data_IF_193802830687
#
_entry.id   IF_193802830687
#
_cell.length_a   1.000
_cell.length_b   1.000
_cell.length_c   1.000
_cell.angle_alpha   90.00
_cell.angle_beta   90.00
_cell.angle_gamma   90.00
#
_symmetry.space_group_name_H-M   'P 1'
#
loop_
_entity.id
_entity.type
_entity.pdbx_description
1 polymer ?
#
# COMPACT_ATOMS: atom_id res chain seq x y z
N UNK A 1 47.44 -4.91 -7.03
CA UNK A 1 48.79 -6.11 -7.35
C UNK A 1 48.63 -5.10 -8.67
N UNK A 2 50.39 -5.27 -9.17
CA UNK A 2 50.69 -4.92 -10.41
C UNK A 2 51.90 -5.55 -10.70
N UNK A 3 52.24 -5.47 -11.95
CA UNK A 3 53.71 -6.43 -12.46
C UNK A 3 54.35 -5.19 -13.35
N UNK A 4 55.85 -5.49 -12.97
CA UNK A 4 56.69 -4.58 -13.42
C UNK A 4 57.68 -5.20 -14.73
N UNK A 5 58.26 -4.32 -15.48
CA UNK A 5 59.06 -5.07 -16.76
C UNK A 5 60.35 -4.78 -16.01
N UNK A 6 61.55 -5.62 -16.79
CA UNK A 6 62.70 -5.39 -16.67
C UNK A 6 63.38 -3.72 -17.28
N UNK A 7 62.05 -3.31 -18.07
CA UNK A 7 62.65 -2.01 -18.30
C UNK A 7 62.01 -0.84 -17.13
N UNK A 8 61.23 -1.28 -16.26
CA UNK A 8 61.02 -0.43 -14.94
C UNK A 8 59.29 0.00 -15.61
N UNK A 9 58.40 -0.33 -16.36
CA UNK A 9 57.19 -0.21 -16.74
C UNK A 9 56.30 -1.39 -15.75
N UNK A 10 55.24 -0.32 -15.44
CA UNK A 10 54.65 -0.67 -13.79
C UNK A 10 53.26 -0.85 -15.28
N UNK A 11 52.54 -2.39 -15.08
CA UNK A 11 50.88 -2.74 -15.39
C UNK A 11 50.44 -2.99 -14.23
N UNK A 12 48.94 -2.38 -14.18
CA UNK A 12 48.22 -2.57 -13.19
C UNK A 12 47.63 -3.87 -13.30
N UNK A 13 47.48 -5.23 -12.37
CA UNK A 13 46.98 -6.50 -12.93
C UNK A 13 44.78 -6.79 -12.04
N UNK A 14 45.27 -6.32 -10.97
CA UNK A 14 44.00 -6.36 -10.21
C UNK A 14 44.30 -5.28 -8.90
N UNK A 15 43.09 -4.99 -8.17
CA UNK A 15 43.08 -4.22 -7.11
C UNK A 15 44.38 -4.70 -5.83
N UNK A 16 44.51 -3.80 -5.06
CA UNK A 16 45.63 -4.30 -3.62
C UNK A 16 47.06 -3.21 -3.94
N UNK A 17 48.05 -3.26 -3.17
CA UNK A 17 49.18 -3.01 -3.08
C UNK A 17 50.04 -3.73 -3.46
N UNK A 18 50.88 -3.56 -4.31
CA UNK A 18 52.30 -4.27 -4.58
C UNK A 18 53.81 -3.20 -4.31
N UNK A 19 54.73 -3.88 -4.39
CA UNK A 19 55.74 -3.53 -3.97
C UNK A 19 56.84 -3.61 -4.63
N UNK A 20 57.55 -2.82 -5.28
CA UNK A 20 58.49 -3.06 -6.34
C UNK A 20 59.56 -2.66 -6.07
N UNK A 21 60.58 -3.52 -6.48
CA UNK A 21 61.92 -3.72 -5.37
C UNK A 21 63.07 -3.43 -6.92
N UNK A 22 64.14 -2.70 -7.31
CA UNK A 22 64.73 -2.53 -7.90
C UNK A 22 66.38 -2.70 -7.68
N UNK A 23 67.17 -3.44 -7.94
CA UNK A 23 68.27 -3.64 -7.64
C UNK A 23 69.21 -3.44 -8.50
N UNK A 24 70.51 -3.18 -7.84
CA UNK A 24 71.64 -2.83 -8.65
C UNK A 24 72.90 -3.06 -7.64
N UNK A 25 73.43 -4.38 -8.12
CA UNK A 25 74.70 -4.90 -7.42
C UNK A 25 74.38 -5.25 -6.11
N UNK A 26 74.51 -5.15 -5.03
CA UNK A 26 74.39 -4.84 -3.76
C UNK A 26 73.57 -3.92 -3.08
N UNK A 27 72.96 -3.06 -3.88
CA UNK A 27 71.84 -1.87 -3.70
C UNK A 27 70.95 -2.31 -4.63
N UNK A 28 69.69 -2.24 -3.14
CA UNK A 28 68.05 -1.87 -3.30
C UNK A 28 67.64 -0.99 -3.08
N UNK A 29 66.21 -0.46 -3.70
CA UNK A 29 65.42 0.78 -3.75
C UNK A 29 63.99 -0.13 -3.66
N UNK A 30 63.17 0.41 -2.92
CA UNK A 30 61.75 -0.46 -2.63
C UNK A 30 60.62 1.17 -2.84
N UNK A 31 59.44 0.53 -3.95
CA UNK A 31 58.87 1.32 -4.24
C UNK A 31 57.26 0.62 -3.82
N UNK A 32 56.21 1.51 -3.40
CA UNK A 32 54.89 0.48 -2.77
C UNK A 32 54.08 1.30 -4.17
N UNK A 33 52.92 0.55 -4.93
CA UNK A 33 51.81 0.97 -5.75
C UNK A 33 51.11 0.36 -5.48
N UNK A 34 49.68 1.32 -5.28
CA UNK A 34 48.11 1.12 -4.85
C UNK A 34 47.37 1.14 -6.11
N UNK A 35 46.73 -0.16 -6.39
CA UNK A 35 45.98 -0.18 -7.21
C UNK A 35 44.86 -0.62 -6.75
N UNK A 36 43.82 0.33 -6.78
CA UNK A 36 42.55 0.48 -6.53
C UNK A 36 41.42 1.33 -7.48
N UNK A 37 40.35 0.19 -8.33
CA UNK A 37 39.11 0.03 -9.19
C UNK A 37 38.10 0.90 -8.56
N UNK A 38 38.23 2.06 -9.41
CA UNK A 38 37.20 3.38 -8.92
C UNK A 38 35.42 2.89 -9.51
N UNK A 39 34.56 3.21 -9.36
CA UNK A 39 33.28 3.23 -9.51
C UNK A 39 33.08 4.67 -10.91
N UNK A 40 32.83 4.03 -11.86
CA UNK A 40 32.74 4.44 -12.86
C UNK A 40 31.42 5.13 -13.54
N UNK A 41 30.42 3.75 -13.68
CA UNK A 41 29.31 3.65 -13.54
C UNK A 41 28.26 3.16 -12.86
N UNK A 42 27.02 3.03 -12.80
CA UNK A 42 25.90 2.40 -12.08
C UNK A 42 24.94 2.20 -13.22
N UNK A 43 24.69 1.09 -13.27
CA UNK A 43 23.30 0.57 -13.87
C UNK A 43 22.06 0.00 -13.29
N UNK A 44 21.07 0.31 -12.95
CA UNK A 44 20.40 -0.30 -12.01
C UNK A 44 18.76 -1.85 -13.08
N UNK A 45 18.90 -3.07 -12.42
CA UNK A 45 18.07 -3.74 -12.62
C UNK A 45 17.03 -2.99 -13.11
N UNK A 46 16.47 -1.92 -12.88
CA UNK A 46 15.22 -1.51 -13.65
C UNK A 46 15.41 0.16 -12.98
N UNK A 47 14.41 1.23 -14.42
CA UNK A 47 14.45 2.67 -13.87
C UNK A 47 13.35 2.89 -13.71
N UNK A 48 12.21 1.82 -13.83
CA UNK A 48 10.26 2.25 -13.10
C UNK A 48 10.21 1.10 -12.51
N UNK A 49 9.46 1.50 -11.54
CA UNK A 49 9.20 0.31 -10.39
C UNK A 49 7.29 1.05 -10.46
N UNK A 50 6.25 0.18 -10.46
CA UNK A 50 4.95 0.13 -9.82
C UNK A 50 4.65 -0.50 -8.88
N UNK A 51 3.78 -0.19 -7.85
CA UNK A 51 3.47 -0.87 -7.00
C UNK A 51 1.65 -0.49 -7.12
N UNK A 52 0.97 -1.83 -7.08
CA UNK A 52 -0.50 -1.56 -6.82
C UNK A 52 -1.03 -2.14 -5.38
N UNK A 53 -0.47 -2.21 -4.54
CA UNK A 53 -0.72 -2.38 -3.31
C UNK A 53 0.03 -1.64 -2.52
N UNK A 54 -0.17 -1.23 -0.96
CA UNK A 54 0.87 -0.74 0.02
C UNK A 54 1.91 -2.07 0.25
N UNK A 55 2.87 -2.45 0.96
CA UNK A 55 4.04 -2.98 1.51
C UNK A 55 4.05 -3.91 0.34
N UNK A 56 3.94 -4.01 -0.11
CA UNK A 56 4.73 -4.84 -1.90
C UNK A 56 6.15 -4.00 -2.04
N UNK A 57 6.67 -5.36 -2.41
CA UNK A 57 8.58 -5.00 -2.55
C UNK A 57 8.96 -5.79 -3.68
N UNK A 58 9.86 -4.88 -4.19
CA UNK A 58 10.89 -4.79 -5.25
C UNK A 58 12.10 -4.52 -4.69
N UNK A 59 13.12 -5.76 -5.17
CA UNK A 59 14.78 -5.45 -5.29
C UNK A 59 14.94 -5.13 -6.52
N UNK A 60 15.66 -3.86 -5.78
CA UNK A 60 16.45 -3.35 -7.20
C UNK A 60 17.94 -4.09 -6.92
N UNK A 61 18.72 -4.50 -8.34
CA UNK A 61 20.13 -4.42 -7.90
C UNK A 61 21.12 -3.26 -8.93
N UNK A 62 21.86 -3.32 -8.64
CA UNK A 62 23.20 -2.16 -8.49
C UNK A 62 23.95 -2.80 -9.46
N UNK A 63 24.27 -2.76 -10.52
CA UNK A 63 25.71 -2.89 -10.97
C UNK A 63 27.25 -1.92 -11.39
N UNK A 64 27.78 -2.00 -10.52
CA UNK A 64 29.15 -0.60 -10.67
C UNK A 64 29.89 -1.23 -11.55
N UNK A 65 30.58 -0.77 -12.36
CA UNK A 65 31.77 -0.89 -13.13
C UNK A 65 32.74 0.20 -13.23
N UNK A 66 33.67 -0.24 -13.58
CA UNK A 66 35.17 0.99 -14.27
C UNK A 66 35.10 1.62 -15.20
N UNK A 67 36.13 2.21 -15.44
CA UNK A 67 36.00 2.94 -16.79
C UNK A 67 36.34 2.45 -18.30
N UNK A 68 37.05 0.98 -17.98
CA UNK A 68 37.37 -0.26 -18.40
C UNK A 68 36.28 -0.97 -18.66
N UNK A 69 34.69 -0.59 -18.22
CA UNK A 69 33.75 -1.44 -18.46
C UNK A 69 33.87 -2.45 -17.45
N UNK A 70 35.14 -3.25 -16.92
CA UNK A 70 34.80 -4.06 -15.73
C UNK A 70 34.01 -3.95 -14.83
N UNK A 71 33.53 -5.20 -13.89
CA UNK A 71 32.40 -5.25 -13.09
C UNK A 71 33.03 -5.07 -11.84
N UNK A 72 33.03 -3.83 -10.48
CA UNK A 72 33.38 -3.99 -9.75
C UNK A 72 33.00 -4.35 -8.40
N UNK A 73 33.39 -5.57 -8.27
CA UNK A 73 32.51 -6.41 -7.11
C UNK A 73 32.60 -6.17 -5.52
N UNK A 74 33.53 -5.25 -5.61
CA UNK A 74 33.95 -4.72 -3.84
C UNK A 74 33.42 -3.22 -4.06
N UNK A 75 32.31 -2.86 -5.09
CA UNK A 75 31.77 -1.47 -4.82
C UNK A 75 30.55 -1.82 -3.86
N UNK A 76 30.82 -0.78 -2.80
CA UNK A 76 29.73 -0.60 -1.64
C UNK A 76 28.83 0.50 -2.72
N UNK A 77 27.54 0.67 -2.59
CA UNK A 77 26.37 1.09 -2.89
C UNK A 77 25.46 1.51 -2.01
N UNK A 78 25.50 2.70 -2.08
CA UNK A 78 24.46 3.19 -0.87
C UNK A 78 23.16 4.01 -1.75
N UNK A 79 21.92 3.20 -0.97
CA UNK A 79 20.71 3.48 -1.65
C UNK A 79 19.91 4.72 -0.92
N UNK A 80 19.23 5.50 -1.41
CA UNK A 80 18.44 6.35 -0.82
C UNK A 80 17.24 6.69 -1.59
N UNK A 81 15.85 7.91 -0.92
CA UNK A 81 14.55 7.76 -1.34
C UNK A 81 14.61 8.89 -1.34
N UNK A 82 13.60 10.08 -2.47
CA UNK A 82 13.43 11.14 -2.27
C UNK A 82 12.12 11.54 -1.10
N UNK A 83 11.50 10.13 -0.95
CA UNK A 83 9.97 10.76 -0.26
C UNK A 83 9.71 8.83 0.37
N UNK A 84 10.18 9.48 1.90
CA UNK A 84 10.10 7.70 2.80
C UNK A 84 8.60 7.78 3.19
N UNK A 85 8.02 8.24 2.70
CA UNK A 85 6.81 8.44 3.38
C UNK A 85 5.80 7.75 1.96
N UNK A 86 6.24 7.52 0.81
CA UNK A 86 5.51 7.16 -0.27
C UNK A 86 6.32 5.37 -0.70
N UNK A 87 7.22 5.45 -0.24
CA UNK A 87 8.34 4.23 -0.89
C UNK A 87 9.64 4.65 -0.05
N UNK A 88 10.21 3.40 0.70
CA UNK A 88 11.33 3.15 1.20
C UNK A 88 12.03 2.35 0.52
N UNK A 89 13.54 2.07 0.90
CA UNK A 89 14.43 1.46 0.31
C UNK A 89 15.66 0.44 1.13
N UNK A 90 15.79 -0.68 1.26
CA UNK A 90 16.86 -0.97 2.65
C UNK A 90 17.96 -1.02 1.73
N UNK A 91 19.56 -0.75 2.92
CA UNK A 91 20.86 -0.84 2.58
C UNK A 91 20.99 -1.83 1.26
N UNK A 92 20.29 -3.17 1.04
CA UNK A 92 20.33 -4.08 -0.05
C UNK A 92 19.67 -3.36 -1.37
N UNK A 93 18.85 -2.50 -0.82
CA UNK A 93 18.37 -1.77 -2.41
C UNK A 93 16.79 -2.43 -2.41
N UNK A 94 16.11 -3.51 -1.09
CA UNK A 94 14.97 -3.79 -1.08
C UNK A 94 13.66 -2.42 -1.52
N UNK A 95 12.98 -2.00 -2.36
CA UNK A 95 11.93 -1.19 -2.28
C UNK A 95 10.67 -1.72 -1.63
N UNK A 96 9.94 -0.98 -0.91
CA UNK A 96 8.72 -1.18 -0.20
C UNK A 96 7.73 -0.08 -0.33
N UNK A 97 6.48 -0.57 -0.66
CA UNK A 97 5.64 0.69 -0.72
C UNK A 97 5.24 1.03 0.35
N UNK A 98 4.47 2.60 1.04
CA UNK A 98 3.99 3.05 1.67
C UNK A 98 2.66 3.48 1.75
N UNK A 99 2.85 4.44 1.01
CA UNK A 99 1.54 5.30 0.59
C UNK A 99 1.90 5.65 -1.00
N UNK A 100 0.38 5.82 -1.53
CA UNK A 100 0.28 6.59 -3.02
C UNK A 100 1.12 7.62 -3.05
N UNK A 101 1.54 7.40 -4.36
CA UNK A 101 2.34 8.76 -4.58
C UNK A 101 3.73 7.92 -5.68
N UNK A 102 4.44 9.11 -5.76
CA UNK A 102 5.30 8.85 -6.52
C UNK A 102 7.09 9.44 -5.80
N UNK A 103 7.90 7.76 -5.93
CA UNK A 103 9.27 8.53 -4.88
C UNK A 103 10.52 7.90 -6.20
N UNK A 104 11.42 8.69 -5.62
CA UNK A 104 13.01 8.40 -6.39
C UNK A 104 13.51 7.93 -6.16
N UNK A 105 13.84 6.06 -6.14
CA UNK A 105 15.02 5.50 -5.52
C UNK A 105 16.83 6.07 -6.59
N UNK A 106 17.82 6.05 -5.75
CA UNK A 106 18.72 6.64 -6.10
C UNK A 106 19.86 5.64 -5.53
N UNK A 107 20.44 5.09 -6.26
CA UNK A 107 21.50 4.12 -6.39
C UNK A 107 23.39 4.88 -6.53
N UNK A 108 23.61 4.91 -5.39
CA UNK A 108 25.33 5.58 -5.33
C UNK A 108 26.52 4.85 -4.82
N UNK A 109 27.55 4.88 -6.02
CA UNK A 109 28.88 4.69 -5.65
C UNK A 109 30.12 5.08 -5.72
N UNK A 110 31.10 6.03 -4.80
CA UNK A 110 31.53 6.91 -4.97
C UNK A 110 30.79 8.04 -5.34
N UNK A 111 31.21 8.37 -6.93
CA UNK A 111 30.88 10.05 -6.98
C UNK A 111 29.69 9.29 -8.49
N UNK A 112 29.51 7.79 -8.32
CA UNK A 112 28.69 7.81 -9.72
C UNK A 112 27.28 7.37 -9.21
N UNK A 113 26.06 8.11 -9.79
CA UNK A 113 24.69 7.75 -9.26
C UNK A 113 23.93 7.17 -10.59
N UNK A 114 22.74 6.58 -10.01
CA UNK A 114 21.52 6.21 -10.76
C UNK A 114 20.47 6.04 -10.47
N UNK A 115 19.18 6.75 -10.79
CA UNK A 115 17.98 6.83 -10.33
C UNK A 115 16.81 6.11 -10.67
N UNK A 116 15.79 4.93 -10.45
CA UNK A 116 14.98 4.65 -10.58
C UNK A 116 13.21 5.43 -9.98
N UNK A 117 12.44 5.79 -10.98
CA UNK A 117 11.20 5.97 -10.56
C UNK A 117 10.08 5.47 -10.09
N UNK A 118 9.86 5.56 -8.86
CA UNK A 118 8.57 4.34 -8.37
C UNK A 118 7.09 5.54 -7.93
N UNK A 119 6.52 4.47 -8.23
CA UNK A 119 4.70 5.11 -8.49
C UNK A 119 4.05 3.99 -7.99
N UNK A 120 3.77 4.53 -6.10
CA UNK A 120 2.71 3.81 -5.68
C UNK A 120 1.26 4.13 -6.21
N UNK A 121 0.36 3.14 -6.91
CA UNK A 121 -0.92 2.90 -6.95
C UNK A 121 -1.87 2.53 -6.27
N UNK A 122 -2.17 2.32 -4.70
CA UNK A 122 -3.38 0.91 -4.80
C UNK A 122 -4.40 1.07 -5.78
N UNK A 123 -4.53 -0.94 -5.96
CA UNK A 123 -5.65 -0.98 -6.60
C UNK A 123 -6.90 -2.00 -6.07
N UNK A 124 -8.16 -1.60 -6.00
CA UNK A 124 -9.38 -1.82 -5.43
C UNK A 124 -8.93 -3.58 -5.47
N UNK A 125 -9.31 -4.58 -4.63
CA UNK A 125 -9.27 -5.32 -4.67
C UNK A 125 -10.29 -6.13 -4.13
N UNK A 126 -10.92 -5.70 -2.43
CA UNK A 126 -12.29 -5.89 -1.87
C UNK A 126 -12.65 -4.67 -1.25
N UNK A 127 -14.28 -4.76 -1.45
CA UNK A 127 -15.14 -3.49 -0.66
C UNK A 127 -15.82 -4.68 0.22
N UNK A 128 -15.98 -4.18 1.68
CA UNK A 128 -16.72 -4.75 2.60
C UNK A 128 -17.67 -3.84 3.53
N UNK A 129 -18.50 -4.26 4.05
CA UNK A 129 -19.63 -3.54 4.76
C UNK A 129 -19.77 -3.83 5.89
N UNK A 130 -20.10 -2.80 6.53
CA UNK A 130 -20.13 -2.86 8.26
C UNK A 130 -21.35 -2.15 8.63
N UNK A 131 -22.22 -2.36 9.25
CA UNK A 131 -22.42 -4.13 9.29
C UNK A 131 -23.17 -4.94 8.50
N UNK A 132 -22.48 -5.89 7.95
CA UNK A 132 -23.10 -7.05 6.76
C UNK A 132 -24.61 -7.34 6.80
N UNK A 133 -24.84 -7.31 8.14
CA UNK A 133 -26.90 -7.55 8.42
C UNK A 133 -27.08 -6.67 9.08
N UNK A 134 -27.97 -6.07 8.57
CA UNK A 134 -28.75 -5.36 9.58
C UNK A 134 -30.49 -5.30 9.69
N UNK A 135 -31.20 -5.16 10.46
CA UNK A 135 -32.51 -5.04 11.04
C UNK A 135 -33.58 -3.89 11.12
N UNK A 136 -34.03 -3.14 10.91
CA UNK A 136 -34.58 -1.70 11.01
C UNK A 136 -35.85 -2.51 11.79
N UNK A 137 -36.22 -1.57 13.20
CA UNK A 137 -37.62 -2.38 13.20
C UNK A 137 -38.90 -1.47 13.23
N UNK A 138 -38.64 0.14 12.99
CA UNK A 138 -39.27 1.08 12.43
C UNK A 138 -39.12 1.51 11.15
N UNK A 139 -40.37 1.97 10.47
CA UNK A 139 -40.67 2.60 9.06
C UNK A 139 -39.90 4.00 9.43
N UNK A 140 -39.21 4.79 8.46
CA UNK A 140 -38.61 5.76 8.17
C UNK A 140 -37.38 5.98 9.15
N UNK A 141 -37.27 4.69 9.92
CA UNK A 141 -35.56 4.50 10.90
C UNK A 141 -34.42 4.77 9.82
N UNK A 142 -33.13 5.55 10.36
CA UNK A 142 -32.46 5.72 9.66
C UNK A 142 -31.04 5.06 10.48
N UNK A 143 -30.41 4.16 9.60
CA UNK A 143 -29.26 3.58 10.28
C UNK A 143 -27.94 3.85 9.21
N UNK A 144 -26.32 4.08 9.63
CA UNK A 144 -25.59 4.04 8.98
C UNK A 144 -24.92 2.61 8.40
N UNK A 145 -24.75 2.40 7.23
CA UNK A 145 -23.44 1.74 6.93
C UNK A 145 -22.16 2.03 6.36
N UNK A 146 -21.00 1.48 6.97
CA UNK A 146 -19.65 2.05 6.60
C UNK A 146 -19.04 0.96 5.07
N UNK A 147 -18.65 1.59 4.15
CA UNK A 147 -17.79 0.56 3.28
C UNK A 147 -16.33 0.98 3.96
N UNK A 148 -15.54 0.04 3.86
CA UNK A 148 -14.41 -0.06 3.87
C UNK A 148 -13.74 -0.85 2.66
N UNK A 149 -12.74 -0.03 1.54
CA UNK A 149 -12.51 -0.77 0.52
C UNK A 149 -10.85 -1.15 0.46
N UNK A 150 -10.06 -2.11 0.19
CA UNK A 150 -9.01 -2.34 0.74
C UNK A 150 -8.29 -2.91 -0.80
N UNK A 151 -6.94 -2.62 -0.87
CA UNK A 151 -6.08 -3.38 -1.84
C UNK A 151 -5.85 -4.77 -1.44
N UNK A 152 -5.05 -5.65 -2.12
CA UNK A 152 -4.97 -6.59 -2.53
C UNK A 152 -4.16 -7.02 -1.42
N UNK A 153 -3.25 -6.31 -0.31
CA UNK A 153 -2.73 -6.74 1.01
C UNK A 153 -3.16 -6.30 2.02
N UNK A 154 -4.68 -6.22 1.75
CA UNK A 154 -5.55 -6.11 2.52
C UNK A 154 -5.41 -4.29 3.77
N UNK A 155 -4.67 -3.56 2.49
CA UNK A 155 -4.39 -2.17 3.22
C UNK A 155 -5.45 -1.30 2.76
N UNK A 156 -6.21 -0.25 3.69
CA UNK A 156 -7.01 0.79 3.35
C UNK A 156 -7.08 2.03 2.46
N UNK A 157 -8.29 1.85 1.61
CA UNK A 157 -7.61 2.41 0.21
C UNK A 157 -8.73 3.63 0.71
N UNK A 158 -8.15 5.06 1.22
CA UNK A 158 -9.03 5.93 1.76
C UNK A 158 -9.53 6.95 0.77
N UNK A 159 -8.76 6.89 -0.49
CA UNK A 159 -9.49 8.33 -1.84
C UNK A 159 -10.12 7.55 -2.64
N UNK A 160 -10.61 5.99 -2.36
CA UNK A 160 -11.19 5.47 -3.09
C UNK A 160 -13.12 6.43 -2.70
N UNK A 161 -13.58 6.11 -4.19
CA UNK A 161 -14.82 7.01 -4.16
C UNK A 161 -15.48 5.58 -4.31
N UNK A 162 -16.86 5.51 -3.54
CA UNK A 162 -17.92 4.36 -3.21
C UNK A 162 -19.03 4.99 -3.83
N UNK A 163 -19.74 3.81 -4.76
CA UNK A 163 -21.23 3.89 -5.10
C UNK A 163 -21.75 2.99 -4.66
N UNK A 164 -23.06 3.95 -4.21
CA UNK A 164 -24.62 3.11 -3.65
C UNK A 164 -25.43 2.80 -4.10
N UNK A 165 -26.14 1.63 -4.60
CA UNK A 165 -27.05 1.00 -4.22
C UNK A 165 -28.05 0.21 -3.71
N UNK A 166 -29.40 -0.08 -4.02
CA UNK A 166 -30.22 -0.69 -3.01
C UNK A 166 -31.20 -1.81 -4.07
N UNK A 167 -31.37 -2.90 -3.81
CA UNK A 167 -31.84 -3.67 -4.84
C UNK A 167 -33.41 -3.55 -4.94
N UNK A 168 -34.16 -3.10 -3.77
CA UNK A 168 -35.49 -2.73 -3.69
C UNK A 168 -35.62 -0.88 -2.62
N UNK A 169 -35.52 -0.23 -3.61
CA UNK A 169 -35.49 1.50 -3.01
C UNK A 169 -36.77 1.91 -1.99
N UNK A 170 -37.97 0.69 -2.39
CA UNK A 170 -39.31 0.96 -2.07
C UNK A 170 -39.38 0.34 -0.65
N UNK A 171 -37.92 -0.83 -0.13
CA UNK A 171 -37.73 -0.70 1.04
C UNK A 171 -37.06 -0.33 2.13
N UNK A 172 -36.06 -0.04 1.40
CA UNK A 172 -34.90 0.40 1.91
C UNK A 172 -34.09 1.38 0.83
N UNK A 173 -33.88 3.37 1.09
CA UNK A 173 -32.96 3.63 0.40
C UNK A 173 -31.70 4.12 0.64
N UNK A 174 -30.68 3.99 0.54
CA UNK A 174 -29.15 4.28 0.20
C UNK A 174 -28.49 5.93 0.20
N UNK A 175 -28.29 6.75 1.00
CA UNK A 175 -27.57 7.74 0.14
C UNK A 175 -26.11 8.00 0.08
N UNK A 176 -25.92 8.88 -0.32
CA UNK A 176 -24.17 8.78 -1.16
C UNK A 176 -23.33 8.65 0.11
N UNK A 177 -23.65 8.75 1.68
CA UNK A 177 -22.63 8.94 2.65
C UNK A 177 -23.20 7.27 3.46
N UNK A 178 -23.63 6.63 2.47
CA UNK A 178 -23.95 5.18 3.67
C UNK A 178 -25.30 5.25 4.49
N UNK A 179 -26.09 6.75 4.57
CA UNK A 179 -26.92 6.31 5.34
C UNK A 179 -28.33 5.58 4.79
N UNK A 180 -28.90 5.01 5.33
CA UNK A 180 -29.64 3.94 5.24
C UNK A 180 -31.32 4.38 5.96
N UNK A 181 -32.45 4.09 4.68
CA UNK A 181 -33.73 4.97 5.16
C UNK A 181 -34.49 3.84 4.95
N UNK A 182 -35.22 3.33 6.14
CA UNK A 182 -36.38 2.56 6.37
C UNK A 182 -37.52 2.75 5.19
N UNK A 183 -37.85 2.49 4.55
CA UNK A 183 -39.43 2.80 3.44
C UNK A 183 -40.51 1.95 3.85
N UNK A 184 -40.18 0.61 3.77
CA UNK A 184 -41.29 -0.42 3.83
C UNK A 184 -40.90 -1.85 4.58
N UNK A 185 -42.04 -2.43 4.78
CA UNK A 185 -41.30 -3.76 5.53
C UNK A 185 -41.30 -4.72 3.94
N UNK A 186 -39.95 -5.40 4.50
CA UNK A 186 -38.94 -6.62 3.65
C UNK A 186 -37.89 -7.01 3.50
N UNK A 187 -37.15 -7.33 2.95
CA UNK A 187 -36.28 -7.38 2.91
C UNK A 187 -35.49 -6.85 1.44
N UNK A 188 -33.75 -6.18 1.75
CA UNK A 188 -33.77 -5.58 -0.17
C UNK A 188 -31.47 -5.97 0.39
N UNK A 189 -31.06 -5.72 -0.37
CA UNK A 189 -29.22 -5.88 -0.39
C UNK A 189 -28.80 -4.47 -1.12
N UNK A 190 -28.04 -4.11 -0.17
CA UNK A 190 -27.32 -2.95 -0.28
C UNK A 190 -26.01 -3.44 -0.87
N UNK A 191 -25.82 -2.25 -1.56
CA UNK A 191 -24.14 -2.41 -2.72
C UNK A 191 -23.70 -1.42 -2.53
N UNK A 192 -22.28 -1.52 -1.63
CA UNK A 192 -21.17 -0.56 -2.26
C UNK A 192 -20.29 -0.71 -3.24
N UNK A 193 -19.93 -0.02 -3.92
CA UNK A 193 -19.25 -0.44 -5.37
C UNK A 193 -17.75 0.88 -5.44
N UNK A 194 -16.90 0.27 -5.44
CA UNK A 194 -15.68 1.16 -5.69
C UNK A 194 -14.95 0.07 -6.95
N UNK A 195 -14.89 1.25 -8.03
CA UNK A 195 -14.30 0.81 -9.61
C UNK A 195 -15.43 -0.18 -10.44
N UNK A 196 -14.63 -1.43 -9.62
CA UNK A 196 -15.54 -2.63 -10.56
C UNK A 196 -16.00 -3.93 -9.51
N UNK A 197 -15.40 -3.58 -7.90
CA UNK A 197 -15.25 -4.20 -6.91
C UNK A 197 -16.45 -3.89 -6.23
N UNK A 198 -17.57 -5.21 -5.80
CA UNK A 198 -18.33 -4.71 -5.07
C UNK A 198 -18.39 -5.52 -3.67
N UNK A 199 -19.02 -4.77 -2.33
CA UNK A 199 -19.54 -5.28 -0.89
C UNK A 199 -21.05 -5.26 -1.28
N UNK A 200 -21.26 -6.36 -0.06
CA UNK A 200 -22.96 -6.39 -0.24
C UNK A 200 -23.47 -6.19 1.35
N UNK A 201 -24.36 -5.50 1.72
CA UNK A 201 -25.19 -6.11 2.86
C UNK A 201 -26.55 -6.05 3.20
N UNK A 202 -27.15 -6.99 3.95
CA UNK A 202 -28.27 -7.03 3.67
C UNK A 202 -29.57 -6.78 5.06
N UNK A 203 -30.37 -6.41 4.34
CA UNK A 203 -31.15 -5.18 4.92
C UNK A 203 -32.55 -6.16 5.32
N UNK A 204 -32.76 -5.75 6.40
CA UNK A 204 -34.44 -6.42 7.01
C UNK A 204 -35.47 -5.36 8.00
N UNK A 205 -36.61 -4.97 7.01
CA UNK A 205 -37.14 -4.17 7.88
C UNK A 205 -38.36 -4.86 7.91
N UNK A 206 -38.77 -4.61 9.37
CA UNK A 206 -39.82 -5.49 10.07
C UNK A 206 -40.52 -4.23 11.35
N UNK A 207 -41.75 -3.87 10.96
CA UNK A 207 -42.22 -2.96 11.71
C UNK A 207 -42.20 -3.96 13.00
N UNK A 208 -42.13 -3.72 14.18
CA UNK A 208 -42.88 -4.10 15.26
C UNK A 208 -43.99 -3.20 15.78
N UNK A 209 -45.07 -3.49 15.48
CA UNK A 209 -46.67 -3.12 16.05
C UNK A 209 -46.16 -2.79 17.44
N UNK A 210 -46.54 -2.12 17.98
CA UNK A 210 -46.53 -1.57 19.82
C UNK A 210 -47.83 -2.58 19.99
N UNK A 211 -47.97 -3.34 20.27
CA UNK A 211 -49.09 -4.24 20.48
C UNK A 211 -50.14 -3.00 21.23
N UNK A 212 -51.21 -3.30 20.56
CA UNK A 212 -52.14 -2.46 20.80
C UNK A 212 -52.81 -2.84 22.16
N UNK A 213 -52.86 -2.62 23.40
CA UNK A 213 -53.44 -2.58 24.53
C UNK A 213 -54.98 -1.94 24.21
N UNK A 214 -55.87 -3.38 23.97
CA UNK A 214 -56.95 -2.87 23.74
C UNK A 214 -57.66 -2.65 25.42
N UNK A 215 -57.39 -1.53 25.79
CA UNK A 215 -58.42 -1.47 27.09
C UNK A 215 -59.62 -1.62 26.91
N UNK A 216 -60.06 -2.52 27.52
CA UNK A 216 -61.63 -3.26 27.23
C UNK A 216 -62.28 -1.97 28.51
N UNK A 217 -62.52 -1.04 28.39
CA UNK A 217 -63.80 -0.47 29.01
C UNK A 217 -64.53 -1.29 29.44
N UNK A 218 -64.65 -2.25 30.34
CA UNK A 218 -65.83 -2.56 31.28
C UNK A 218 -66.58 -0.99 32.40
N UNK A 219 -67.30 -0.35 31.33
CA UNK A 219 -68.31 0.82 31.85
C UNK A 219 -69.76 -0.63 31.46
N UNK A 220 -69.64 -1.29 33.00
CA UNK A 220 -71.31 -1.23 33.30
C UNK A 220 -72.05 -0.31 33.93
N UNK A 221 -73.02 -0.63 32.94
CA UNK A 221 -74.19 0.59 33.24
C UNK A 221 -74.84 0.08 34.28
N UNK A 222 -75.10 -0.43 35.22
CA UNK A 222 -76.37 -0.42 36.41
C UNK A 222 -77.23 0.50 36.31
N UNK A 223 -78.30 0.46 35.60
CA UNK A 223 -79.49 0.90 35.75
C UNK A 223 -80.37 0.17 37.50
N UNK A 224 -80.17 1.21 38.27
CA UNK A 224 -80.81 0.43 39.36
C UNK A 224 -82.00 1.40 39.27
N UNK A 225 -83.11 0.89 38.91
CA UNK A 225 -84.59 1.83 39.27
C UNK A 225 -85.56 1.27 40.64
N UNK A 226 -85.48 2.17 41.50
CA UNK A 226 -86.57 2.33 42.49
C UNK A 226 -86.57 3.21 43.10
N UNK A 227 -88.01 4.12 42.86
CA UNK A 227 -88.44 5.06 44.00
C UNK A 227 -90.12 4.74 43.65
N UNK A 228 -90.67 3.90 44.66
CA UNK A 228 -92.13 4.43 44.34
C UNK A 228 -92.45 4.93 46.12
N UNK A 229 -93.17 5.66 45.62
CA UNK A 229 -93.93 6.62 46.59
C UNK A 229 -94.85 6.04 47.55
#
# INVERSE_FOLDING_TARGET
>A
KATVSSTGLVTSVADGTATITATSGSASATASVTVAQVAATVTLSATTLSFASLADTTQLTATVTDANGETFSGATVTWATSAASVATVSSTGLVTSVADGTATITATSGSVSKTASVTVSQVVSSVTLSPSTLTLISIGGTTTVTATVKDANDSTIASSTVTWSSSNTGIVTVSSAGLLTSVADGSATITATSESVNGTAAVTVKETQAGSVSAGFGLTCDVTTAGAA
#
